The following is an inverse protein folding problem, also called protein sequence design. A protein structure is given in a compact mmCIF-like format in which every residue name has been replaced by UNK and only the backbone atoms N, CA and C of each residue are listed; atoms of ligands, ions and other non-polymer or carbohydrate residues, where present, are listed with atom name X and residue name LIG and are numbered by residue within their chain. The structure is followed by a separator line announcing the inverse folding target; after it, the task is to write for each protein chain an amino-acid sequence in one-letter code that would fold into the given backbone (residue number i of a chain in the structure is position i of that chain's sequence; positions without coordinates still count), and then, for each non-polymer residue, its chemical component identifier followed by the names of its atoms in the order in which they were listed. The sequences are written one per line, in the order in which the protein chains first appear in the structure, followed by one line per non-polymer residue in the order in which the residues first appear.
data_IF_435181064986
#
_entry.id   IF_435181064986
#
_cell.length_a   1.000
_cell.length_b   1.000
_cell.length_c   1.000
_cell.angle_alpha   90.00
_cell.angle_beta   90.00
_cell.angle_gamma   90.00
#
_symmetry.space_group_name_H-M   'P 1'
#
loop_
_entity.id
_entity.type
_entity.pdbx_description
1 polymer ?
#
# COMPACT_ATOMS: atom_id res chain seq x y z
N UNK A 1 -1.77 -6.32 -13.74
CA UNK A 1 -1.32 -7.26 -12.45
C UNK A 1 -2.07 -6.67 -10.88
N UNK A 2 -2.71 -7.21 -10.21
CA UNK A 2 -3.38 -6.46 -9.31
C UNK A 2 -3.11 -7.24 -8.25
N UNK A 3 -1.86 -7.38 -6.70
CA UNK A 3 -1.65 -8.30 -6.36
C UNK A 3 -1.68 -7.45 -4.74
N UNK A 4 -1.99 -7.93 -4.32
CA UNK A 4 -2.19 -7.54 -2.29
C UNK A 4 -1.58 -8.66 -1.45
N UNK A 5 -0.65 -8.13 -0.78
CA UNK A 5 0.16 -9.29 0.64
C UNK A 5 -0.65 -8.68 1.52
N UNK A 6 -1.09 -9.91 2.05
CA UNK A 6 -1.64 -9.49 3.75
C UNK A 6 -0.54 -10.94 4.93
N UNK A 7 -0.89 -10.71 6.03
CA UNK A 7 -0.26 -11.55 6.78
C UNK A 7 -0.12 -10.73 8.42
N UNK A 8 0.82 -11.53 9.11
CA UNK A 8 0.86 -11.46 10.53
C UNK A 8 1.72 -10.19 10.45
N UNK A 9 1.96 -9.03 11.76
CA UNK A 9 2.58 -7.99 11.72
C UNK A 9 4.25 -8.68 11.29
N UNK A 10 5.32 -7.58 11.02
CA UNK A 10 6.68 -8.28 10.58
C UNK A 10 6.66 -9.60 9.56
N UNK A 11 6.29 -10.00 9.29
CA UNK A 11 6.18 -10.69 8.40
C UNK A 11 7.14 -11.13 6.98
N UNK A 12 7.32 -9.53 6.60
CA UNK A 12 8.19 -9.17 5.56
C UNK A 12 7.31 -8.91 4.23
N UNK A 13 6.35 -8.48 4.50
CA UNK A 13 5.55 -7.79 3.75
C UNK A 13 6.12 -6.46 2.66
N UNK A 14 6.44 -5.88 3.41
CA UNK A 14 6.81 -4.34 2.73
C UNK A 14 8.45 -4.55 2.38
N UNK A 15 8.71 -5.48 3.12
CA UNK A 15 9.88 -6.09 2.49
C UNK A 15 10.19 -6.77 0.98
N UNK A 16 9.17 -7.66 1.06
CA UNK A 16 9.08 -8.22 -0.47
C UNK A 16 8.26 -7.36 -1.16
N UNK A 17 8.03 -6.25 -1.29
CA UNK A 17 7.62 -5.35 -2.19
C UNK A 17 8.90 -4.45 -2.50
N UNK A 18 9.44 -4.12 -1.65
CA UNK A 18 10.98 -3.21 -1.42
C UNK A 18 12.14 -3.72 -2.19
N UNK A 19 11.82 -5.52 -2.56
CA UNK A 19 13.43 -6.27 -3.15
C UNK A 19 12.34 -6.41 -4.27
N UNK A 20 11.23 -6.75 -4.61
CA UNK A 20 10.71 -6.40 -5.88
C UNK A 20 11.22 -5.42 -6.90
N UNK A 21 10.57 -3.89 -6.09
CA UNK A 21 10.93 -2.79 -6.81
C UNK A 21 12.64 -2.82 -7.28
N UNK A 22 13.35 -3.04 -6.18
CA UNK A 22 14.68 -2.79 -6.45
C UNK A 22 15.87 -4.05 -6.98
N UNK A 23 15.28 -5.28 -7.41
CA UNK A 23 15.80 -6.17 -8.04
C UNK A 23 14.88 -6.09 -9.19
N UNK A 24 14.03 -5.26 -9.81
CA UNK A 24 13.58 -5.14 -11.05
C UNK A 24 13.45 -3.64 -11.96
N UNK A 25 14.36 -3.27 -10.29
CA UNK A 25 14.07 -1.47 -10.88
C UNK A 25 12.49 -1.13 -11.18
N UNK A 26 11.73 -1.38 -10.90
CA UNK A 26 10.37 -1.33 -11.12
C UNK A 26 9.81 0.50 -10.68
N UNK A 27 9.81 1.35 -11.97
CA UNK A 27 9.60 2.80 -11.72
C UNK A 27 7.85 2.62 -10.80
N UNK A 28 7.47 3.41 -10.07
CA UNK A 28 6.65 3.21 -8.67
C UNK A 28 6.33 4.21 -8.37
N UNK A 29 4.56 4.84 -8.40
CA UNK A 29 3.84 5.49 -7.61
C UNK A 29 2.94 5.18 -7.01
N UNK A 30 2.53 6.08 -6.23
CA UNK A 30 1.56 5.76 -5.05
C UNK A 30 2.51 6.23 -3.87
N UNK A 31 1.93 5.28 -2.75
CA UNK A 31 2.54 5.32 -1.17
C UNK A 31 3.05 4.23 -0.53
N UNK A 32 3.88 4.99 0.45
CA UNK A 32 4.45 3.86 1.78
C UNK A 32 4.01 4.89 2.91
N UNK A 33 3.90 4.20 3.39
CA UNK A 33 3.93 4.42 5.64
C UNK A 33 5.86 4.45 6.26
N UNK A 34 6.06 5.14 6.42
CA UNK A 34 6.66 5.28 7.27
C UNK A 34 6.51 5.47 8.92
N UNK A 35 7.76 4.57 9.50
CA UNK A 35 7.64 4.86 10.96
C UNK A 35 7.97 6.39 11.80
N UNK A 36 7.84 6.62 12.77
CA UNK A 36 7.68 7.82 13.25
C UNK A 36 8.78 7.36 14.72
N UNK A 37 9.81 8.03 14.76
CA UNK A 37 10.37 7.74 15.62
C UNK A 37 10.59 9.20 17.06
N UNK A 38 10.65 9.22 18.36
CA UNK A 38 10.97 10.22 19.38
C UNK A 38 11.72 9.28 20.24
N UNK A 39 13.09 9.61 20.77
CA UNK A 39 13.69 8.79 21.60
C UNK A 39 14.07 7.57 21.17
N UNK A 40 13.98 7.11 20.06
CA UNK A 40 14.23 5.63 19.59
C UNK A 40 13.21 4.94 19.91
N UNK A 41 12.23 5.26 20.02
CA UNK A 41 10.59 4.81 20.10
C UNK A 41 9.72 5.22 18.76
N UNK A 42 9.38 4.02 18.40
CA UNK A 42 8.54 4.53 17.29
C UNK A 42 7.04 4.45 18.18
N UNK A 43 6.52 5.93 17.61
CA UNK A 43 5.63 6.72 18.58
C UNK A 43 4.09 6.92 16.98
N UNK A 44 4.65 6.78 15.69
CA UNK A 44 3.60 6.59 15.00
C UNK A 44 4.10 6.88 13.66
N UNK A 45 3.52 7.14 12.26
CA UNK A 45 3.38 6.62 11.09
C UNK A 45 3.25 8.17 10.01
N UNK A 46 4.05 7.96 9.28
CA UNK A 46 3.56 9.06 7.94
C UNK A 46 3.38 8.24 6.63
N UNK A 47 2.27 9.52 5.78
CA UNK A 47 2.15 8.42 4.48
C UNK A 47 3.21 9.61 4.27
N UNK A 48 4.17 8.63 3.03
CA UNK A 48 5.04 8.99 2.40
C UNK A 48 4.18 9.28 0.93
N UNK A 49 4.44 10.21 0.03
CA UNK A 49 4.28 10.31 -1.37
C UNK A 49 5.60 9.13 -1.88
N UNK A 50 4.97 8.76 -3.22
CA UNK A 50 6.56 7.87 -3.82
C UNK A 50 6.40 8.79 -5.40
N UNK A 51 5.40 9.75 -5.69
CA UNK A 51 5.22 10.73 -6.48
C UNK A 51 5.82 12.22 -5.73
N UNK A 52 5.90 12.95 -7.02
CA UNK A 52 6.78 14.23 -6.69
C UNK A 52 5.61 15.16 -6.56
N UNK A 53 5.20 15.50 -5.35
CA UNK A 53 4.58 16.82 -5.02
C UNK A 53 5.38 17.14 -4.32
N UNK A 54 4.22 18.55 -3.53
CA UNK A 54 4.91 20.03 -2.57
C UNK A 54 5.43 19.07 -1.59
N UNK A 55 4.28 18.68 -0.95
CA UNK A 55 4.64 17.45 0.46
C UNK A 55 5.03 16.32 0.26
N UNK A 56 5.94 15.77 0.79
CA UNK A 56 6.22 14.38 0.36
C UNK A 56 5.82 13.49 2.01
N UNK A 57 5.94 14.11 2.67
CA UNK A 57 5.68 13.40 3.99
C UNK A 57 4.29 13.79 5.22
N UNK A 58 3.41 13.42 5.16
CA UNK A 58 2.69 13.77 6.38
C UNK A 58 2.00 12.71 7.16
N UNK A 59 2.80 13.25 8.41
CA UNK A 59 2.60 12.27 9.65
C UNK A 59 0.67 12.23 9.76
N UNK A 60 0.63 10.55 10.12
CA UNK A 60 -1.38 10.26 10.44
C UNK A 60 -1.29 9.81 11.65
N UNK A 61 -0.10 9.52 12.23
CA UNK A 61 -0.52 8.67 13.50
C UNK A 61 0.67 9.02 14.76
N UNK A 62 0.40 9.59 15.95
CA UNK A 62 1.20 9.98 16.86
C UNK A 62 0.22 9.34 18.13
N UNK A 63 1.16 8.53 18.92
CA UNK A 63 1.07 7.93 19.39
C UNK A 63 -0.61 7.03 19.23
N UNK A 64 -1.21 6.82 20.40
CA UNK A 64 -2.69 6.52 20.34
C UNK A 64 -4.02 7.76 19.42
N UNK A 65 -3.14 8.54 18.79
CA UNK A 65 -4.12 9.61 18.17
C UNK A 65 -3.93 9.07 16.47
N UNK A 66 -5.23 9.18 15.72
CA UNK A 66 -4.97 9.34 14.30
C UNK A 66 -5.27 11.03 14.41
N UNK A 67 -4.67 11.22 12.90
CA UNK A 67 -5.09 12.69 12.17
C UNK A 67 -5.59 12.31 11.64
N UNK A 68 -6.99 13.32 11.39
CA UNK A 68 -8.14 12.86 10.77
C UNK A 68 -8.07 13.85 9.37
N UNK A 69 -8.28 13.49 8.13
CA UNK A 69 -7.90 14.37 7.26
C UNK A 69 -6.86 13.85 6.58
N UNK A 70 -5.84 13.57 6.69
CA UNK A 70 -4.79 13.18 6.03
C UNK A 70 -5.20 12.60 4.75
N UNK A 71 -5.93 10.74 4.78
CA UNK A 71 -5.77 10.30 3.91
C UNK A 71 -7.00 11.47 3.04
N UNK A 72 -8.10 12.03 3.27
CA UNK A 72 -8.94 12.49 2.40
C UNK A 72 -8.13 13.56 1.56
N UNK A 73 -7.11 14.42 2.28
CA UNK A 73 -6.62 15.10 1.55
C UNK A 73 -5.21 14.97 1.05
N UNK A 74 -4.16 14.62 1.46
CA UNK A 74 -2.66 14.21 1.12
C UNK A 74 -2.88 12.62 0.52
N UNK A 75 -3.55 11.84 1.03
CA UNK A 75 -3.76 10.16 0.27
C UNK A 75 -4.72 10.28 -1.09
N UNK A 76 -5.51 11.50 -0.94
CA UNK A 76 -6.61 11.77 -2.03
C UNK A 76 -5.28 12.35 -3.16
N UNK A 77 -4.67 13.33 -3.05
CA UNK A 77 -3.53 13.92 -4.10
C UNK A 77 -2.36 13.62 -4.64
N UNK A 78 -2.03 11.73 -3.83
CA UNK A 78 -0.69 11.12 -3.82
C UNK A 78 -1.44 10.25 -4.98
N UNK A 79 -2.95 9.67 -5.15
CA UNK A 79 -3.53 8.42 -5.77
C UNK A 79 -3.62 9.48 -7.08
N UNK A 80 -4.44 10.80 -6.89
CA UNK A 80 -4.57 11.32 -8.45
C UNK A 80 -3.45 11.52 -9.16
N UNK A 81 -1.91 12.11 -8.65
CA UNK A 81 -1.04 11.96 -9.44
C UNK A 81 -0.49 10.55 -9.34
N UNK A 82 -0.88 9.71 -9.04
CA UNK A 82 -0.26 8.58 -9.93
C UNK A 82 -0.41 7.64 -10.71
N UNK A 83 0.03 8.43 -11.98
CA UNK A 83 -0.37 7.98 -13.31
C UNK A 83 0.22 6.83 -14.01
N UNK A 84 1.23 6.26 -13.42
CA UNK A 84 2.49 5.82 -14.26
C UNK A 84 3.04 4.84 -13.37
N UNK A 85 3.72 3.62 -14.04
CA UNK A 85 4.79 3.03 -12.92
C UNK A 85 3.92 1.82 -12.33
N UNK A 86 4.29 0.71 -11.93
CA UNK A 86 3.53 0.49 -10.32
C UNK A 86 2.69 1.34 -9.29
N UNK A 87 1.66 1.16 -8.95
CA UNK A 87 0.96 1.61 -8.00
C UNK A 87 1.43 0.43 -6.68
N UNK A 88 2.12 1.34 -5.50
CA UNK A 88 2.43 1.19 -4.43
C UNK A 88 1.20 1.17 -3.11
N UNK A 89 0.39 0.41 -2.81
CA UNK A 89 -0.12 0.64 -1.48
C UNK A 89 0.15 0.18 -0.30
N UNK A 90 1.34 0.54 0.60
CA UNK A 90 2.17 0.23 1.61
C UNK A 90 1.53 1.04 2.66
N UNK A 91 0.81 0.64 3.80
CA UNK A 91 -0.18 -0.29 3.59
C UNK A 91 -1.89 0.30 3.87
N UNK A 92 -2.60 -0.33 3.62
CA UNK A 92 -4.21 -0.64 3.27
C UNK A 92 -4.44 -0.69 4.71
N UNK A 93 -4.72 -0.09 6.00
CA UNK A 93 -5.30 -0.62 7.26
C UNK A 93 -6.42 0.14 7.95
N UNK A 94 -6.45 0.07 8.75
CA UNK A 94 -7.88 0.69 9.57
C UNK A 94 -7.92 1.96 10.03
N UNK A 95 -6.35 2.87 10.41
CA UNK A 95 -6.64 3.97 10.90
C UNK A 95 -6.90 4.88 9.53
N UNK A 96 -7.56 4.56 8.08
CA UNK A 96 -8.46 5.66 7.10
C UNK A 96 -9.84 5.00 7.01
N UNK A 97 -10.31 4.30 7.79
CA UNK A 97 -11.67 3.47 8.05
C UNK A 97 -12.67 5.03 8.20
N UNK A 98 -12.47 5.51 8.41
CA UNK A 98 -13.26 7.17 9.02
C UNK A 98 -13.18 8.35 7.39
N UNK A 99 -12.20 7.78 6.57
CA UNK A 99 -12.06 8.83 4.92
C UNK A 99 -12.41 8.09 4.31
N UNK A 100 -13.67 8.32 4.51
CA UNK A 100 -14.56 8.47 2.75
C UNK A 100 -14.36 8.80 1.65
N UNK A 101 -14.10 9.98 1.57
CA UNK A 101 -13.16 10.25 -0.17
C UNK A 101 -12.37 9.33 -0.16
N UNK A 102 -11.48 9.25 0.53
CA UNK A 102 -9.87 8.27 0.10
C UNK A 102 -10.48 7.10 -0.14
N UNK A 103 -11.19 6.55 0.71
CA UNK A 103 -11.44 5.09 0.14
C UNK A 103 -12.26 4.83 -1.05
N UNK A 104 -13.39 5.85 -1.35
CA UNK A 104 -13.78 6.01 -2.51
C UNK A 104 -13.08 5.92 -3.44
N UNK A 105 -12.06 6.87 -3.59
CA UNK A 105 -10.88 7.28 -4.48
C UNK A 105 -9.61 6.42 -4.72
N UNK A 106 -9.54 5.51 -3.70
CA UNK A 106 -8.72 4.48 -3.42
C UNK A 106 -9.41 2.77 -4.77
N UNK A 107 -10.54 2.84 -3.53
CA UNK A 107 -11.24 1.28 -4.70
C UNK A 107 -11.20 1.66 -6.21
N UNK A 108 -11.92 3.21 -6.73
CA UNK A 108 -11.87 3.49 -8.13
C UNK A 108 -10.52 3.32 -9.14
N UNK A 109 -9.34 3.92 -8.36
CA UNK A 109 -8.37 3.61 -8.41
C UNK A 109 -7.55 2.34 -8.60
N UNK A 110 -7.37 0.92 -7.57
CA UNK A 110 -7.13 0.11 -7.97
C UNK A 110 -8.26 -0.58 -8.90
N UNK A 111 -9.72 -0.57 -9.25
CA UNK A 111 -10.46 -0.79 -10.10
C UNK A 111 -9.69 -0.61 -11.72
N UNK A 112 -9.40 1.02 -11.68
CA UNK A 112 -9.36 0.91 -13.00
C UNK A 112 -7.08 1.06 -13.48
N UNK A 113 -6.44 0.78 -12.50
CA UNK A 113 -5.22 0.89 -12.89
C UNK A 113 -5.13 -0.42 -13.24
N UNK A 114 -3.74 -0.71 -13.91
CA UNK A 114 -3.23 -1.59 -14.71
C UNK A 114 -2.28 -2.91 -13.90
N UNK A 115 -1.79 -2.00 -13.26
CA UNK A 115 -0.72 -2.60 -12.08
C UNK A 115 -0.54 -1.99 -10.70
N UNK A 116 -0.93 -3.07 -10.20
CA UNK A 116 -1.27 -2.48 -8.67
C UNK A 116 -0.45 -3.81 -7.69
N UNK A 117 0.19 -3.18 -6.53
CA UNK A 117 1.19 -4.16 -5.83
C UNK A 117 0.75 -3.64 -4.15
N UNK A 118 0.03 -4.26 -3.30
CA UNK A 118 -0.44 -3.13 -1.80
C UNK A 118 -0.43 -4.12 -1.34
N UNK A 119 -0.52 -3.69 0.17
CA UNK A 119 -0.11 -4.48 1.68
C UNK A 119 -1.70 -3.95 1.78
N UNK A 120 -2.43 -5.32 2.17
CA UNK A 120 -3.60 -4.78 3.06
C UNK A 120 -3.22 -5.50 4.77
N UNK A 121 -4.14 -4.99 5.71
CA UNK A 121 -3.42 -5.69 6.81
C UNK A 121 -4.51 -6.68 7.07
N UNK A 122 -4.19 -7.72 7.97
CA UNK A 122 -4.94 -9.05 8.34
C UNK A 122 -6.16 -8.92 9.42
N UNK A 123 -7.25 -7.76 8.62
CA UNK A 123 -8.05 -7.28 9.19
C UNK A 123 -9.24 -7.44 9.12
N UNK A 124 -10.41 -8.10 9.31
CA UNK A 124 -11.74 -7.83 9.00
C UNK A 124 -12.80 -6.54 9.26
N UNK A 125 -12.46 -6.26 7.80
CA UNK A 125 -12.84 -4.49 7.91
C UNK A 125 -13.47 -4.55 5.98
N UNK A 126 -14.78 -3.99 6.03
CA UNK A 126 -15.23 -4.36 4.97
C UNK A 126 -14.92 -3.40 3.86
N UNK A 127 -14.15 -2.21 3.79
CA UNK A 127 -13.73 -2.05 2.40
C UNK A 127 -12.24 -2.86 2.06
N UNK A 128 -11.47 -3.48 3.59
CA UNK A 128 -10.35 -4.24 2.81
C UNK A 128 -10.78 -5.67 2.11
N UNK A 129 -12.18 -6.27 2.50
CA UNK A 129 -13.08 -7.30 2.27
C UNK A 129 -13.49 -7.25 0.71
N UNK A 130 -13.73 -5.74 -0.07
CA UNK A 130 -14.37 -5.56 -0.92
C UNK A 130 -12.78 -5.21 -1.80
N UNK A 131 -11.63 -4.62 -1.87
CA UNK A 131 -10.64 -4.73 -2.06
C UNK A 131 -10.14 -6.36 -2.45
N UNK A 132 -10.37 -7.38 -1.59
CA UNK A 132 -9.70 -8.34 -1.79
C UNK A 132 -10.11 -9.31 -3.16
N UNK A 133 -11.49 -9.07 -3.35
CA UNK A 133 -12.83 -9.35 -3.82
C UNK A 133 -12.69 -8.79 -5.19
N UNK A 134 -12.29 -7.51 -5.36
CA UNK A 134 -12.22 -6.76 -7.07
C UNK A 134 -11.82 -8.25 -8.16
N UNK A 135 -12.18 -7.73 -8.75
CA UNK A 135 -12.09 -8.29 -10.11
C UNK A 135 -10.26 -8.32 -10.52
N UNK A 136 -9.84 -9.26 -10.69
CA UNK A 136 -7.95 -9.59 -11.59
C UNK A 136 -7.23 -9.46 -10.04
N UNK A 137 -7.66 -9.34 -8.45
CA UNK A 137 -7.17 -9.26 -7.73
C UNK A 137 -7.07 -10.04 -6.88
N UNK A 138 -5.38 -10.77 -7.00
CA UNK A 138 -4.49 -11.62 -6.60
C UNK A 138 -4.24 -11.46 -5.22
N UNK A 139 -4.72 -11.82 -4.14
CA UNK A 139 -4.34 -12.12 -2.52
C UNK A 139 -3.33 -13.14 -2.26
N UNK A 140 -2.04 -12.85 -1.76
CA UNK A 140 -1.28 -13.42 -1.08
C UNK A 140 -1.07 -13.67 0.51
N UNK A 141 -1.39 -14.65 1.05
CA UNK A 141 -1.36 -14.60 2.68
C UNK A 141 0.29 -15.02 3.37
N UNK A 142 0.90 -14.15 3.57
CA UNK A 142 2.40 -14.53 3.73
C UNK A 142 2.44 -15.41 5.05
N UNK A 143 1.57 -15.52 5.74
CA UNK A 143 0.99 -16.79 6.75
C UNK A 143 1.50 -17.70 6.94
N UNK A 144 0.65 -18.31 4.98
CA UNK A 144 0.34 -19.50 4.42
C UNK A 144 1.19 -19.60 3.39
N UNK A 145 2.12 -18.76 2.83
CA UNK A 145 2.61 -18.77 2.12
C UNK A 145 4.02 -18.16 1.71
N UNK A 146 4.95 -19.08 1.02
CA UNK A 146 6.53 -19.17 0.83
C UNK A 146 6.67 -17.91 0.30
N UNK A 147 7.75 -16.50 1.11
CA UNK A 147 8.34 -15.37 0.81
C UNK A 147 9.08 -15.47 -0.57
N UNK A 148 9.62 -16.33 -0.79
CA UNK A 148 10.50 -16.32 -2.29
C UNK A 148 9.67 -16.71 -3.42
N UNK A 149 8.47 -17.73 -2.85
CA UNK A 149 7.44 -18.33 -4.05
C UNK A 149 6.86 -17.24 -4.28
N UNK A 150 6.00 -16.43 -3.61
CA UNK A 150 5.41 -15.23 -3.69
C UNK A 150 5.83 -14.07 -4.96
N UNK A 151 7.73 -14.16 -4.55
CA UNK A 151 8.60 -13.32 -4.73
C UNK A 151 8.34 -13.33 -7.00
N UNK A 152 8.83 -14.25 -6.66
CA UNK A 152 8.85 -15.27 -7.84
C UNK A 152 7.38 -15.14 -8.50
N UNK A 153 6.51 -15.16 -7.93
CA UNK A 153 5.17 -15.18 -9.13
C UNK A 153 4.65 -13.62 -9.07
N UNK A 154 5.32 -12.77 -8.23
CA UNK A 154 5.04 -11.47 -8.59
C UNK A 154 5.96 -10.76 -9.73
N UNK A 155 6.59 -11.53 -10.03
CA UNK A 155 8.30 -11.01 -10.97
C UNK A 155 7.58 -11.65 -12.21
N UNK A 156 7.06 -12.90 -12.28
CA UNK A 156 6.34 -13.48 -13.40
C UNK A 156 5.17 -12.92 -14.01
N UNK A 157 4.33 -12.29 -12.89
CA UNK A 157 3.04 -11.39 -13.41
C UNK A 157 3.53 -9.97 -14.08
N UNK A 158 4.48 -10.02 -13.09
CA UNK A 158 5.34 -8.73 -13.80
C UNK A 158 6.05 -8.52 -15.34
N UNK A 159 6.54 -10.03 -15.52
CA UNK A 159 7.01 -9.98 -16.59
C UNK A 159 6.08 -10.30 -17.90
N UNK A 160 5.53 -10.62 -17.76
CA UNK A 160 3.77 -11.21 -18.62
C UNK A 160 3.34 -9.93 -19.21
N UNK A 161 3.57 -8.29 -18.45
CA UNK A 161 2.97 -7.18 -18.66
C UNK A 161 3.71 -5.69 -19.79
N UNK A 162 5.00 -6.88 -19.55
CA UNK A 162 6.32 -5.90 -20.75
C UNK A 162 5.57 -6.02 -22.03
#
# INVERSE_FOLDING_TARGET
MKVFLTGSKQIGKSTLIQKFIQENQVPCSGYITLPYFENSERIGFYLHSLVSLERNDILFSHGKQVVKGVFDDFGVEILEHSNSGLLILDEIGFLERDERKYLDVLIKKIQKYPNVLGVCRKIDISYIEEIKHLPEVIVYDLDHCDFEEVKKSIEALWSMKK
#
